data_IF_203929580568
#
_entry.id   IF_203929580568
#
_cell.length_a   1.000
_cell.length_b   1.000
_cell.length_c   1.000
_cell.angle_alpha   90.00
_cell.angle_beta   90.00
_cell.angle_gamma   90.00
#
_symmetry.space_group_name_H-M   'P 1'
#
loop_
_entity.id
_entity.type
_entity.pdbx_description
1 polymer ?
#
# COMPACT_ATOMS: atom_id res chain seq x y z
N UNK A 1 -1.98 -5.01 -7.54
CA UNK A 1 -1.70 -4.03 -7.98
C UNK A 1 -1.76 -3.68 -9.81
N UNK A 2 -2.44 -3.13 -10.42
CA UNK A 2 -2.41 -3.01 -11.49
C UNK A 2 -0.75 -3.18 -12.30
N UNK A 3 -0.54 -3.72 -13.53
CA UNK A 3 0.66 -3.77 -13.84
C UNK A 3 1.53 -2.61 -14.12
N UNK A 4 0.68 -1.35 -13.90
CA UNK A 4 1.39 -0.02 -14.30
C UNK A 4 1.44 0.63 -13.37
N UNK A 5 1.38 0.42 -12.56
CA UNK A 5 1.21 0.86 -11.00
C UNK A 5 2.69 0.47 -10.12
N UNK A 6 3.56 1.77 -9.41
CA UNK A 6 4.26 1.40 -9.01
C UNK A 6 3.85 1.41 -6.43
N UNK A 7 4.57 0.11 -6.35
CA UNK A 7 3.90 -0.02 -4.91
C UNK A 7 4.51 1.24 -3.88
N UNK A 8 5.93 1.47 -4.58
CA UNK A 8 6.93 2.18 -3.57
C UNK A 8 6.43 3.99 -4.13
N UNK A 9 5.83 3.91 -5.42
CA UNK A 9 5.25 5.27 -5.90
C UNK A 9 4.20 5.59 -4.72
N UNK A 10 2.95 4.60 -4.68
CA UNK A 10 2.33 4.55 -3.65
C UNK A 10 1.90 4.75 -2.07
N UNK A 11 3.63 4.09 -1.54
CA UNK A 11 3.77 4.15 -0.08
C UNK A 11 3.43 5.62 -0.07
N UNK A 12 4.63 6.45 -0.77
CA UNK A 12 4.58 7.76 -0.77
C UNK A 12 2.85 8.54 -0.63
N UNK A 13 1.88 8.14 -1.30
CA UNK A 13 0.97 8.97 -1.09
C UNK A 13 0.17 8.03 0.21
N UNK A 14 0.45 7.05 0.47
CA UNK A 14 -0.53 6.55 1.54
C UNK A 14 0.01 6.90 2.91
N UNK A 15 1.74 7.51 2.94
CA UNK A 15 2.03 8.04 4.19
C UNK A 15 1.00 9.27 4.33
N UNK A 16 0.99 10.23 3.38
CA UNK A 16 0.54 11.45 3.20
C UNK A 16 -0.90 11.42 3.85
N UNK A 17 -1.77 10.20 3.62
CA UNK A 17 -2.84 9.81 3.90
C UNK A 17 -2.93 9.00 5.35
N UNK A 18 -1.81 8.87 5.92
CA UNK A 18 -1.88 8.31 7.70
C UNK A 18 -1.99 6.58 7.23
N UNK A 19 -1.68 6.55 6.42
CA UNK A 19 -1.62 4.71 6.19
C UNK A 19 -0.15 4.41 5.97
N UNK A 20 0.36 2.87 6.44
CA UNK A 20 1.69 2.41 5.88
C UNK A 20 1.18 0.81 5.37
N UNK A 21 2.33 0.45 4.41
CA UNK A 21 1.94 -0.88 4.52
C UNK A 21 3.67 -1.18 3.83
N UNK A 22 4.16 -2.76 3.68
CA UNK A 22 5.26 -3.10 3.04
C UNK A 22 5.30 -2.52 1.67
N UNK A 23 6.06 -2.23 0.50
CA UNK A 23 6.34 -2.64 -0.85
C UNK A 23 6.75 -3.94 -1.26
N UNK A 24 5.70 -4.27 -2.10
CA UNK A 24 6.55 -5.81 -2.74
C UNK A 24 7.78 -6.03 -2.51
N UNK A 25 8.60 -4.86 -3.39
CA UNK A 25 9.76 -5.26 -3.87
C UNK A 25 10.77 -5.08 -2.84
N UNK A 26 10.64 -5.34 -1.49
CA UNK A 26 11.23 -5.56 -0.43
C UNK A 26 11.46 -7.08 -0.76
N UNK A 27 10.73 -8.02 -0.87
CA UNK A 27 10.36 -9.35 -1.06
C UNK A 27 11.02 -10.15 -1.89
N UNK A 28 11.10 -9.38 -3.56
CA UNK A 28 11.31 -10.34 -4.49
C UNK A 28 13.30 -9.12 -4.88
N UNK A 29 14.05 -10.67 -4.84
CA UNK A 29 15.54 -10.47 -5.09
C UNK A 29 15.93 -10.09 -6.63
N UNK A 30 14.95 -10.57 -7.53
CA UNK A 30 15.19 -10.27 -8.87
C UNK A 30 14.81 -9.08 -9.26
N UNK A 31 14.36 -7.70 -8.26
CA UNK A 31 13.40 -6.60 -8.87
C UNK A 31 12.05 -7.13 -9.54
N UNK A 32 11.77 -7.75 -9.41
CA UNK A 32 10.47 -7.99 -9.73
C UNK A 32 9.18 -7.65 -8.41
N UNK A 33 8.13 -7.96 -8.30
CA UNK A 33 7.11 -7.12 -7.64
C UNK A 33 6.86 -5.79 -7.55
N UNK A 34 7.55 -4.64 -8.32
CA UNK A 34 6.65 -2.94 -7.80
C UNK A 34 5.36 -3.20 -7.99
N UNK A 35 4.57 -3.92 -8.64
CA UNK A 35 3.07 -3.09 -7.98
C UNK A 35 2.50 -4.69 -7.16
N UNK A 36 2.96 -5.41 -6.26
CA UNK A 36 2.76 -5.73 -4.80
C UNK A 36 2.74 -4.94 -3.96
N UNK A 37 1.82 -5.52 -2.42
CA UNK A 37 2.68 -4.95 -1.62
C UNK A 37 2.15 -6.39 -0.36
N UNK A 38 2.71 -5.61 1.11
CA UNK A 38 2.01 -6.70 1.80
C UNK A 38 1.48 -5.66 3.17
N UNK A 39 0.70 -6.32 3.48
CA UNK A 39 -0.70 -5.40 4.70
C UNK A 39 -0.48 -6.61 6.22
N UNK A 40 -0.28 -5.89 6.75
CA UNK A 40 -0.72 -7.08 8.36
C UNK A 40 -1.63 -6.05 9.07
N UNK A 41 -2.71 -6.92 9.45
CA UNK A 41 -4.03 -6.76 9.83
C UNK A 41 -4.22 -7.90 11.87
N UNK A 42 -3.12 -8.23 12.01
CA UNK A 42 -3.15 -8.83 13.16
C UNK A 42 -2.60 -8.19 14.57
N UNK A 43 -1.99 -6.59 14.48
CA UNK A 43 -1.63 -5.93 15.24
C UNK A 43 -2.48 -4.68 15.63
N UNK A 44 -3.57 -3.94 15.16
CA UNK A 44 -3.86 -3.10 15.26
C UNK A 44 -5.65 -3.51 15.55
N UNK A 45 -6.13 -2.38 16.47
CA UNK A 45 -7.74 -3.40 16.40
C UNK A 45 -8.53 -2.99 15.29
N UNK A 46 -9.57 -3.70 15.34
CA UNK A 46 -11.02 -3.85 13.77
C UNK A 46 -11.03 -2.49 13.36
N UNK A 47 -11.56 -1.65 14.03
CA UNK A 47 -11.63 -0.42 13.76
C UNK A 47 -10.34 0.70 13.02
N UNK A 48 -9.38 0.30 13.40
CA UNK A 48 -7.98 1.17 12.65
C UNK A 48 -7.77 0.57 11.36
N UNK A 49 -7.99 -0.95 11.55
CA UNK A 49 -7.74 -1.85 9.93
C UNK A 49 -9.01 -1.19 9.07
N UNK A 50 -9.88 -0.69 9.58
CA UNK A 50 -11.24 -0.51 8.84
C UNK A 50 -10.82 0.71 7.90
N UNK A 51 -10.67 1.53 8.94
CA UNK A 51 -9.98 3.18 8.61
C UNK A 51 -8.68 3.00 8.14
N UNK A 52 -7.59 2.28 8.29
CA UNK A 52 -6.58 2.13 7.19
C UNK A 52 -6.59 1.76 5.80
N UNK A 53 -7.71 0.86 5.77
CA UNK A 53 -8.47 0.44 4.67
C UNK A 53 -8.71 1.07 3.67
N UNK A 54 -9.74 2.52 4.46
CA UNK A 54 -10.63 3.29 4.15
C UNK A 54 -8.59 4.33 3.15
N UNK A 55 -8.50 4.51 4.30
CA UNK A 55 -7.50 5.80 3.41
C UNK A 55 -6.46 4.60 2.62
N UNK A 56 -6.17 3.67 2.86
CA UNK A 56 -5.45 2.90 1.78
C UNK A 56 -5.86 3.13 0.20
N UNK A 57 -7.23 2.96 0.33
CA UNK A 57 -8.51 2.94 -0.94
C UNK A 57 -8.35 4.62 -1.75
N UNK A 58 -8.52 5.25 -0.73
CA UNK A 58 -8.23 6.55 -1.40
C UNK A 58 -6.92 7.16 -1.80
N UNK A 59 -5.45 6.09 -1.41
CA UNK A 59 -4.48 6.74 -1.70
C UNK A 59 -4.10 6.28 -3.42
N UNK A 60 -4.99 4.86 -3.61
CA UNK A 60 -4.24 4.47 -4.72
C UNK A 60 -5.83 5.10 -5.66
N UNK A 61 -6.54 5.38 -5.34
CA UNK A 61 -7.18 6.54 -6.51
C UNK A 61 -6.93 7.44 -6.71
N UNK A 62 -5.98 8.40 -5.78
CA UNK A 62 -5.39 9.53 -5.84
C UNK A 62 -4.08 8.98 -6.97
N UNK A 63 -3.24 8.02 -6.87
CA UNK A 63 -2.37 7.65 -7.70
C UNK A 63 -3.15 6.88 -9.00
N UNK A 64 -4.42 6.66 -9.25
CA UNK A 64 -4.65 6.18 -10.72
C UNK A 64 -5.03 7.47 -11.41
N UNK A 65 -4.89 8.56 -11.09
CA UNK A 65 -5.70 9.73 -11.56
C UNK A 65 -4.24 10.31 -12.24
#
# INVERSE_FOLDING_TARGET
LPEYMDADELFKVAIEENVAFVPGTVFYCDGSGKNTLRINFSFMSKEMNEEGVKRLANAIKKLMK
#
